data_IF_707281521493
#
_entry.id   IF_707281521493
#
_cell.length_a   1.000
_cell.length_b   1.000
_cell.length_c   1.000
_cell.angle_alpha   90.00
_cell.angle_beta   90.00
_cell.angle_gamma   90.00
#
_symmetry.space_group_name_H-M   'P 1'
#
loop_
_entity.id
_entity.type
_entity.pdbx_description
1 polymer ?
#
# COMPACT_ATOMS: atom_id res chain seq x y z
N UNK A 1 -26.48 16.19 -7.52
CA UNK A 1 -26.67 15.57 -5.96
C UNK A 1 -25.73 14.69 -5.77
N UNK A 2 -24.49 15.12 -4.80
CA UNK A 2 -24.53 16.35 -3.79
C UNK A 2 -25.57 16.43 -3.12
N UNK A 3 -24.88 15.34 -2.30
CA UNK A 3 -24.92 15.78 -0.09
C UNK A 3 -24.99 14.14 0.32
N UNK A 4 -23.92 14.00 0.86
CA UNK A 4 -23.95 13.41 2.22
C UNK A 4 -22.86 14.03 3.18
N UNK A 5 -23.08 14.85 4.69
CA UNK A 5 -22.34 15.22 5.19
C UNK A 5 -21.25 15.16 6.31
N UNK A 6 -19.79 15.74 6.44
CA UNK A 6 -19.37 15.11 7.08
C UNK A 6 -19.66 15.42 8.90
N UNK A 7 -19.91 15.14 9.45
CA UNK A 7 -19.86 15.37 11.29
C UNK A 7 -18.30 15.26 11.34
N UNK A 8 -17.88 15.94 12.11
CA UNK A 8 -16.22 16.26 12.92
C UNK A 8 -16.48 16.99 14.42
N UNK A 9 -16.57 15.64 15.06
CA UNK A 9 -16.56 16.86 16.67
C UNK A 9 -15.66 15.36 17.05
N UNK A 10 -14.28 16.26 17.33
CA UNK A 10 -13.36 15.75 18.45
C UNK A 10 -14.13 15.86 20.02
N UNK A 11 -14.01 14.59 20.73
CA UNK A 11 -13.71 14.69 22.33
C UNK A 11 -13.73 13.30 22.70
N UNK A 12 -12.93 13.78 23.72
CA UNK A 12 -12.88 12.04 24.64
C UNK A 12 -12.29 11.06 24.63
N UNK A 13 -11.41 10.71 25.00
CA UNK A 13 -10.32 9.78 24.97
C UNK A 13 -10.86 7.84 24.45
N UNK A 14 -11.82 7.30 24.99
CA UNK A 14 -12.50 6.57 25.49
C UNK A 14 -13.56 5.72 24.09
N UNK A 15 -13.16 6.71 22.36
CA UNK A 15 -14.40 6.68 21.87
C UNK A 15 -13.50 5.90 20.00
N UNK A 16 -13.45 4.38 19.41
CA UNK A 16 -13.00 4.50 18.57
C UNK A 16 -14.46 4.12 17.49
N UNK A 17 -13.60 4.57 16.14
CA UNK A 17 -14.67 4.78 14.91
C UNK A 17 -14.52 3.31 13.69
N UNK A 18 -15.38 2.55 13.26
CA UNK A 18 -15.42 1.90 11.89
C UNK A 18 -15.55 2.97 10.82
N UNK A 19 -14.89 3.13 9.76
CA UNK A 19 -15.17 3.15 8.37
C UNK A 19 -15.27 2.44 7.71
N UNK A 20 -16.47 2.95 6.84
CA UNK A 20 -16.95 1.56 5.59
C UNK A 20 -16.05 2.25 4.40
N UNK A 21 -15.40 1.14 3.41
CA UNK A 21 -15.53 1.89 2.32
C UNK A 21 -15.93 1.02 1.13
N UNK A 22 -16.83 1.61 0.65
CA UNK A 22 -17.93 0.88 -0.48
C UNK A 22 -17.16 1.75 -1.49
N UNK A 23 -16.23 1.27 -2.67
CA UNK A 23 -15.96 1.31 -4.08
C UNK A 23 -17.12 2.03 -4.49
N UNK A 24 -17.20 3.61 -4.26
CA UNK A 24 -18.37 4.71 -4.34
C UNK A 24 -18.89 5.09 -3.69
N UNK A 25 -18.79 6.38 -2.97
CA UNK A 25 -19.49 7.45 -2.16
C UNK A 25 -20.27 6.46 -0.96
N UNK A 26 -19.79 5.89 0.35
CA UNK A 26 -20.35 6.23 1.70
C UNK A 26 -18.86 6.15 2.42
N UNK A 27 -18.76 6.92 3.26
CA UNK A 27 -18.39 7.71 5.03
C UNK A 27 -19.45 7.26 5.50
N UNK A 28 -20.04 6.14 6.58
CA UNK A 28 -20.59 6.17 7.74
C UNK A 28 -19.48 5.91 8.52
N UNK A 29 -20.18 6.71 9.90
CA UNK A 29 -19.52 7.01 11.83
C UNK A 29 -20.00 6.26 12.49
N UNK A 30 -20.04 4.98 12.54
CA UNK A 30 -20.79 4.84 13.72
C UNK A 30 -20.03 4.90 15.19
N UNK A 31 -20.95 5.83 16.06
CA UNK A 31 -20.27 5.63 17.63
C UNK A 31 -20.54 4.48 17.95
N UNK A 32 -19.18 3.56 18.87
CA UNK A 32 -20.45 2.57 20.05
C UNK A 32 -19.20 2.63 20.67
N UNK A 33 -20.05 2.07 22.08
CA UNK A 33 -19.53 1.52 23.15
C UNK A 33 -18.21 0.29 22.95
N UNK A 34 -17.18 0.97 23.39
CA UNK A 34 -16.27 0.00 23.59
C UNK A 34 -17.17 -1.32 24.41
N UNK A 35 -17.18 -2.77 24.25
CA UNK A 35 -17.21 -3.81 24.90
C UNK A 35 -18.65 -4.09 25.33
N UNK A 36 -19.66 -3.23 24.84
CA UNK A 36 -21.06 -3.47 24.23
C UNK A 36 -21.48 -4.10 23.39
N UNK A 37 -21.77 -5.51 22.93
CA UNK A 37 -22.02 -6.44 22.26
C UNK A 37 -23.49 -5.40 21.31
N UNK A 38 -23.71 -5.51 20.33
CA UNK A 38 -25.09 -5.20 19.29
C UNK A 38 -25.42 -6.06 18.28
N UNK A 39 -26.74 -6.84 18.93
CA UNK A 39 -27.40 -7.71 18.05
C UNK A 39 -28.27 -7.10 16.67
N UNK A 40 -28.33 -7.45 15.55
CA UNK A 40 -29.19 -7.24 14.64
C UNK A 40 -29.66 -5.63 14.58
N UNK A 41 -28.63 -4.71 13.89
CA UNK A 41 -28.54 -3.35 13.75
C UNK A 41 -28.88 -2.71 12.18
N UNK A 42 -29.92 -2.26 12.41
CA UNK A 42 -30.18 -1.69 10.83
C UNK A 42 -29.00 -0.71 10.08
N UNK A 43 -28.32 -1.25 9.26
CA UNK A 43 -27.31 -0.40 8.49
C UNK A 43 -27.96 0.96 7.43
N UNK A 44 -28.74 0.48 6.58
CA UNK A 44 -29.19 0.88 5.75
C UNK A 44 -30.17 0.49 5.18
N UNK A 45 -31.28 0.85 4.38
CA UNK A 45 -32.57 -0.04 3.49
C UNK A 45 -31.82 0.58 1.96
N UNK A 46 -31.54 -0.30 1.10
CA UNK A 46 -31.66 0.52 -0.35
C UNK A 46 -32.36 -0.20 -0.98
N UNK A 47 -33.29 0.62 -1.90
CA UNK A 47 -34.29 0.13 -3.17
C UNK A 47 -33.25 0.24 -4.34
N UNK A 48 -33.26 -0.99 -4.67
CA UNK A 48 -32.44 -1.64 -6.24
C UNK A 48 -33.87 -0.94 -7.19
N UNK A 49 -33.11 -0.52 -8.35
CA UNK A 49 -33.83 -1.05 -9.26
C UNK A 49 -33.22 -2.21 -10.18
N UNK A 50 -33.82 -2.61 -11.50
CA UNK A 50 -33.59 -3.17 -12.24
C UNK A 50 -31.76 -3.20 -12.51
N UNK A 51 -31.89 -2.60 -13.11
CA UNK A 51 -30.28 -2.26 -13.45
C UNK A 51 -28.94 -2.45 -12.24
N UNK A 52 -29.55 -1.76 -11.14
CA UNK A 52 -28.73 -2.23 -9.42
C UNK A 52 -28.72 -3.67 -9.74
N UNK A 53 -29.73 -4.51 -9.54
CA UNK A 53 -29.90 -5.87 -9.30
C UNK A 53 -29.14 -6.77 -10.43
N UNK A 54 -28.94 -5.98 -11.69
CA UNK A 54 -28.15 -6.78 -12.77
C UNK A 54 -26.29 -7.00 -12.47
N UNK A 55 -26.56 -5.88 -11.95
CA UNK A 55 -25.00 -4.67 -11.71
C UNK A 55 -24.63 -5.56 -10.39
N UNK A 56 -25.20 -6.17 -9.57
CA UNK A 56 -24.92 -6.76 -7.94
C UNK A 56 -24.93 -8.34 -8.66
N UNK A 57 -25.91 -8.54 -9.61
CA UNK A 57 -25.49 -10.18 -9.64
C UNK A 57 -24.29 -10.55 -11.23
N UNK A 58 -23.72 -9.51 -11.43
CA UNK A 58 -22.48 -9.04 -12.01
C UNK A 58 -21.37 -9.35 -11.55
N UNK A 59 -21.12 -8.27 -10.81
CA UNK A 59 -20.74 -8.43 -9.22
C UNK A 59 -20.33 -9.57 -8.53
N UNK A 60 -21.61 -9.90 -7.96
CA UNK A 60 -21.06 -11.39 -7.40
C UNK A 60 -20.48 -12.23 -7.89
N UNK A 61 -20.95 -12.76 -9.17
CA UNK A 61 -20.49 -13.46 -10.56
C UNK A 61 -18.91 -13.60 -10.92
N UNK A 62 -18.28 -12.49 -10.62
CA UNK A 62 -17.30 -11.67 -10.64
C UNK A 62 -16.31 -11.49 -9.35
N UNK A 63 -17.05 -12.43 -8.09
CA UNK A 63 -16.26 -13.10 -7.05
C UNK A 63 -15.68 -11.51 -6.20
N UNK A 64 -16.42 -10.18 -6.37
CA UNK A 64 -15.90 -9.39 -5.83
C UNK A 64 -16.28 -9.22 -4.31
N UNK A 65 -15.18 -8.75 -3.40
CA UNK A 65 -15.15 -8.29 -2.26
C UNK A 65 -15.20 -7.24 -1.67
N UNK A 66 -16.07 -6.85 -0.32
CA UNK A 66 -16.13 -6.17 0.16
C UNK A 66 -15.35 -5.25 1.19
N UNK A 67 -14.95 -4.62 1.42
CA UNK A 67 -13.69 -3.84 2.35
C UNK A 67 -13.96 -2.99 3.19
N UNK A 68 -13.97 -3.31 4.68
CA UNK A 68 -14.28 -2.57 5.56
C UNK A 68 -12.58 -2.10 6.64
N UNK A 69 -12.99 -1.28 7.24
CA UNK A 69 -11.60 -0.68 8.16
C UNK A 69 -12.03 -0.33 9.55
N UNK A 70 -11.81 -1.08 10.57
CA UNK A 70 -11.29 -0.63 12.10
C UNK A 70 -10.12 -0.24 12.18
N UNK A 71 -10.31 1.02 12.90
CA UNK A 71 -8.97 1.76 13.55
C UNK A 71 -7.61 1.06 12.84
N UNK A 72 -7.62 1.80 11.69
CA UNK A 72 -6.64 1.25 10.51
C UNK A 72 -6.86 -0.46 9.85
N UNK A 73 -6.98 -1.37 10.77
CA UNK A 73 -7.19 -2.42 10.51
C UNK A 73 -8.35 -2.97 9.48
N UNK A 74 -8.01 -3.49 8.19
CA UNK A 74 -9.01 -4.03 7.29
C UNK A 74 -9.84 -5.20 7.57
N UNK A 75 -11.03 -5.05 7.58
CA UNK A 75 -12.30 -5.79 7.84
C UNK A 75 -11.54 -7.77 7.29
N UNK A 76 -11.45 -8.66 7.93
CA UNK A 76 -11.01 -9.85 7.38
C UNK A 76 -12.04 -11.29 7.40
N UNK A 77 -12.33 -11.92 6.59
CA UNK A 77 -12.69 -13.33 6.23
C UNK A 77 -11.91 -14.21 7.12
N UNK A 78 -12.01 -15.11 7.95
CA UNK A 78 -11.21 -16.27 8.25
C UNK A 78 -11.87 -17.22 7.63
N UNK A 79 -10.92 -18.12 6.78
CA UNK A 79 -11.64 -19.33 6.37
C UNK A 79 -11.10 -20.70 7.09
N UNK A 80 -11.97 -21.23 7.48
CA UNK A 80 -11.35 -22.60 8.48
C UNK A 80 -11.51 -23.62 7.44
N UNK A 81 -10.54 -24.17 7.01
CA UNK A 81 -10.05 -25.31 6.33
C UNK A 81 -9.82 -26.62 7.16
N UNK A 82 -10.59 -27.15 7.04
CA UNK A 82 -10.37 -28.56 8.12
C UNK A 82 -9.01 -29.68 7.61
N UNK A 83 -8.36 -29.13 6.61
CA UNK A 83 -7.12 -29.85 6.04
C UNK A 83 -6.13 -29.06 6.76
N UNK A 84 -5.80 -27.70 7.24
CA UNK A 84 -4.74 -26.95 7.83
C UNK A 84 -5.68 -26.37 9.31
N UNK A 85 -5.16 -26.50 10.77
CA UNK A 85 -5.87 -25.60 11.89
C UNK A 85 -5.10 -24.25 11.84
N UNK A 86 -5.18 -23.62 10.47
CA UNK A 86 -4.47 -22.44 10.35
C UNK A 86 -5.44 -20.92 10.16
N UNK A 87 -5.90 -20.42 10.50
CA UNK A 87 -6.53 -18.74 10.56
C UNK A 87 -5.52 -18.47 9.23
N UNK A 88 -6.75 -18.70 7.46
CA UNK A 88 -5.96 -17.74 6.25
C UNK A 88 -7.10 -16.41 7.00
N UNK A 89 -6.51 -15.04 7.01
CA UNK A 89 -6.97 -14.16 7.14
C UNK A 89 -7.20 -13.59 5.98
N UNK A 90 -7.87 -13.62 4.95
CA UNK A 90 -8.24 -12.73 3.79
C UNK A 90 -9.20 -11.03 4.33
N UNK A 91 -8.47 -10.69 3.02
CA UNK A 91 -8.76 -9.03 3.24
C UNK A 91 -10.06 -9.08 1.89
N UNK A 92 -11.33 -7.86 3.08
CA UNK A 92 -12.25 -8.09 2.70
C UNK A 92 -13.15 -9.67 2.86
N UNK A 93 -14.66 -9.47 2.84
CA UNK A 93 -15.49 -10.22 2.25
C UNK A 93 -16.10 -10.60 1.14
N UNK A 94 -16.95 -11.90 0.80
CA UNK A 94 -17.62 -12.00 -0.44
C UNK A 94 -19.04 -11.22 -0.59
N UNK A 95 -18.93 -10.12 -1.60
CA UNK A 95 -20.56 -9.50 -1.88
C UNK A 95 -21.36 -10.51 -1.91
N UNK A 96 -21.30 -11.71 -2.24
CA UNK A 96 -22.57 -12.78 -1.95
C UNK A 96 -21.92 -13.91 -2.99
N UNK A 97 -23.02 -15.21 -2.78
CA UNK A 97 -22.75 -16.74 -3.31
C UNK A 97 -23.48 -17.11 -4.27
N UNK A 98 -23.12 -17.82 -5.01
CA UNK A 98 -24.18 -18.95 -5.85
C UNK A 98 -24.09 -19.92 -5.71
N UNK A 99 -25.60 -20.43 -5.22
CA UNK A 99 -25.90 -21.71 -4.72
C UNK A 99 -26.88 -22.42 -5.98
N UNK A 100 -26.83 -23.16 -6.71
CA UNK A 100 -27.58 -23.65 -8.07
C UNK A 100 -27.36 -22.79 -8.68
N UNK A 101 -28.52 -22.25 -9.45
CA UNK A 101 -28.97 -21.33 -10.37
C UNK A 101 -29.35 -19.94 -10.10
N UNK A 102 -29.37 -19.85 -8.58
CA UNK A 102 -29.57 -18.46 -7.76
C UNK A 102 -28.79 -17.58 -7.17
N UNK A 103 -28.55 -16.43 -7.36
CA UNK A 103 -27.59 -15.79 -6.49
C UNK A 103 -28.20 -15.16 -5.41
N UNK A 104 -27.22 -15.31 -4.36
CA UNK A 104 -27.42 -14.47 -3.08
C UNK A 104 -26.36 -13.72 -2.41
N UNK A 105 -27.14 -12.28 -1.93
CA UNK A 105 -26.39 -11.15 -1.46
C UNK A 105 -26.01 -11.36 0.13
N UNK A 106 -24.98 -11.01 0.57
CA UNK A 106 -24.55 -10.61 1.76
C UNK A 106 -24.79 -9.31 2.37
N UNK A 107 -25.94 -9.78 3.15
CA UNK A 107 -26.86 -8.24 3.65
C UNK A 107 -26.80 -8.13 4.95
N UNK A 108 -26.49 -9.23 5.60
CA UNK A 108 -26.30 -8.92 7.07
C UNK A 108 -24.38 -9.26 7.58
N UNK A 109 -23.83 -8.79 7.89
CA UNK A 109 -22.63 -8.42 8.19
C UNK A 109 -22.04 -8.75 10.11
N UNK A 110 -21.49 -9.57 10.24
CA UNK A 110 -21.10 -10.18 12.35
C UNK A 110 -19.55 -9.28 12.11
N UNK A 111 -19.56 -8.48 13.01
CA UNK A 111 -18.28 -7.73 13.41
C UNK A 111 -17.67 -8.44 14.67
N UNK A 112 -16.94 -9.05 14.53
CA UNK A 112 -15.91 -9.96 15.75
C UNK A 112 -14.41 -8.95 16.14
N UNK A 113 -14.47 -7.63 17.04
CA UNK A 113 -13.39 -7.37 17.33
C UNK A 113 -12.81 -7.91 18.71
N UNK A 114 -11.65 -7.97 17.98
CA UNK A 114 -10.67 -9.16 19.10
C UNK A 114 -9.97 -7.67 19.58
N UNK A 115 -9.85 -7.42 20.79
CA UNK A 115 -9.23 -6.12 21.55
C UNK A 115 -8.24 -7.20 22.94
N UNK A 116 -7.98 -5.92 23.56
CA UNK A 116 -7.28 -6.70 24.81
C UNK A 116 -7.04 -5.57 25.33
N UNK A 117 -6.70 -5.16 26.83
CA UNK A 117 -6.41 -3.96 27.70
C UNK A 117 -5.10 -3.48 27.07
N UNK A 118 -5.18 -2.30 27.45
CA UNK A 118 -4.26 -1.92 26.91
C UNK A 118 -3.15 -1.55 28.26
N UNK A 119 -1.82 -1.78 27.64
CA UNK A 119 -0.50 -1.68 28.79
C UNK A 119 -0.37 -0.46 28.95
N UNK A 120 -0.24 0.70 28.24
CA UNK A 120 0.40 1.73 27.98
C UNK A 120 -0.99 2.89 28.76
N UNK A 121 -2.20 2.86 28.32
CA UNK A 121 -3.17 3.79 28.61
C UNK A 121 -4.27 2.65 29.80
N UNK A 122 -3.95 3.40 31.05
CA UNK A 122 -4.87 2.99 32.15
C UNK A 122 -6.56 3.28 31.99
N UNK A 123 -7.42 1.83 32.06
CA UNK A 123 -8.37 1.86 31.28
C UNK A 123 -8.99 1.73 29.77
N UNK A 124 -7.98 1.80 29.19
CA UNK A 124 -7.79 1.81 27.46
C UNK A 124 -7.69 0.00 27.13
N UNK A 125 -8.19 0.08 25.77
CA UNK A 125 -8.56 -1.11 24.82
C UNK A 125 -7.46 -0.78 23.82
N UNK A 126 -7.03 -1.78 23.36
CA UNK A 126 -6.05 -2.21 21.72
C UNK A 126 -6.81 -3.03 21.23
N UNK A 127 -7.44 -2.81 20.39
CA UNK A 127 -7.96 -3.40 18.77
C UNK A 127 -6.83 -4.19 18.26
N UNK A 128 -6.84 -5.82 18.07
CA UNK A 128 -5.58 -6.67 17.72
C UNK A 128 -6.32 -6.93 16.38
N UNK A 129 -7.51 -6.64 16.15
CA UNK A 129 -7.84 -8.02 15.18
C UNK A 129 -9.53 -7.22 14.76
N UNK A 130 -10.06 -7.57 13.41
CA UNK A 130 -11.58 -7.16 13.12
C UNK A 130 -11.63 -8.05 11.88
N UNK A 131 -12.42 -8.94 12.57
CA UNK A 131 -13.06 -10.26 11.88
C UNK A 131 -14.76 -10.08 10.65
N UNK A 132 -15.06 -10.63 10.18
CA UNK A 132 -16.19 -10.08 9.34
C UNK A 132 -16.60 -11.28 8.87
N UNK A 133 -18.18 -11.67 9.68
CA UNK A 133 -18.61 -13.26 9.08
C UNK A 133 -19.69 -12.86 8.14
N UNK A 134 -19.25 -12.52 6.75
CA UNK A 134 -20.93 -12.40 5.95
C UNK A 134 -22.15 -13.55 6.36
N UNK A 135 -23.19 -13.02 6.13
CA UNK A 135 -24.65 -13.75 6.09
C UNK A 135 -25.41 -13.50 4.93
N UNK A 136 -26.81 -13.74 4.91
CA UNK A 136 -27.20 -13.97 4.07
C UNK A 136 -28.84 -13.94 4.65
N UNK A 137 -29.49 -12.89 5.09
CA UNK A 137 -31.19 -12.99 5.60
C UNK A 137 -32.10 -12.38 4.69
N UNK A 138 -32.70 -12.88 4.23
CA UNK A 138 -34.20 -12.78 3.68
C UNK A 138 -34.83 -12.03 4.68
N UNK A 139 -36.07 -11.00 4.15
CA UNK A 139 -37.25 -10.03 4.76
C UNK A 139 -36.64 -9.16 5.92
N UNK A 140 -35.17 -9.20 6.21
CA UNK A 140 -34.75 -8.09 6.84
C UNK A 140 -34.43 -8.32 8.26
N UNK A 141 -35.35 -9.35 8.70
CA UNK A 141 -35.43 -9.86 10.41
C UNK A 141 -34.00 -10.98 10.40
N UNK A 142 -33.13 -9.51 10.79
CA UNK A 142 -31.61 -10.03 11.33
C UNK A 142 -31.33 -11.29 12.53
N UNK A 143 -32.85 -11.19 12.93
CA UNK A 143 -32.46 -12.12 14.44
C UNK A 143 -32.94 -13.58 13.58
N UNK A 144 -31.99 -14.51 14.29
CA UNK A 144 -31.80 -16.12 13.43
C UNK A 144 -33.52 -16.43 14.12
N UNK A 145 -34.38 -16.73 13.91
CA UNK A 145 -35.29 -17.47 14.67
C UNK A 145 -35.13 -18.81 14.56
N UNK A 146 -34.59 -19.01 13.68
CA UNK A 146 -34.44 -21.10 13.05
C UNK A 146 -32.88 -21.17 12.77
N UNK A 147 -32.30 -22.56 12.72
CA UNK A 147 -31.06 -22.82 12.05
C UNK A 147 -31.26 -23.04 10.83
N UNK A 148 -32.32 -23.45 10.30
CA UNK A 148 -32.46 -23.02 8.60
C UNK A 148 -33.12 -21.67 8.24
N UNK A 149 -32.44 -20.69 7.78
CA UNK A 149 -33.46 -19.33 7.19
C UNK A 149 -33.07 -19.20 5.67
N UNK A 150 -34.36 -18.76 5.03
CA UNK A 150 -34.19 -18.14 3.59
C UNK A 150 -32.96 -16.81 3.31
N UNK A 151 -31.97 -17.58 2.31
CA UNK A 151 -30.79 -16.24 2.45
C UNK A 151 -31.63 -15.38 0.91
N UNK A 152 -31.49 -13.90 1.29
CA UNK A 152 -31.50 -13.15 0.10
C UNK A 152 -30.78 -13.14 -1.55
N UNK A 153 -32.21 -13.81 -2.14
CA UNK A 153 -32.02 -13.74 -3.35
C UNK A 153 -31.88 -12.57 -4.41
N UNK A 154 -31.12 -12.13 -4.78
CA UNK A 154 -31.15 -11.28 -5.59
C UNK A 154 -31.76 -11.39 -7.22
N UNK A 155 -33.18 -11.05 -7.20
CA UNK A 155 -33.75 -10.98 -8.22
C UNK A 155 -33.90 -10.01 -8.97
N UNK A 156 -33.89 -10.07 -10.58
CA UNK A 156 -34.05 -9.11 -11.13
C UNK A 156 -35.23 -7.97 -11.69
N UNK A 157 -35.76 -7.80 -10.65
CA UNK A 157 -37.09 -6.87 -10.31
C UNK A 157 -36.52 -5.29 -8.94
N UNK A 158 -37.54 -4.89 -9.02
CA UNK A 158 -37.54 -3.97 -7.74
C UNK A 158 -37.83 -4.73 -6.69
N UNK A 159 -36.61 -4.43 -6.23
CA UNK A 159 -36.65 -5.65 -4.49
C UNK A 159 -35.94 -4.25 -3.34
N UNK A 160 -35.95 -4.11 -2.33
CA UNK A 160 -35.46 -3.40 -1.21
C UNK A 160 -35.02 -3.93 -0.28
N UNK A 161 -33.76 -4.15 -0.05
CA UNK A 161 -32.66 -4.83 0.41
C UNK A 161 -32.12 -3.82 1.66
N UNK A 162 -32.75 -4.93 2.73
CA UNK A 162 -31.98 -3.97 4.10
C UNK A 162 -30.63 -4.42 4.57
N UNK A 163 -29.84 -3.79 4.70
CA UNK A 163 -28.71 -3.70 5.25
C UNK A 163 -28.36 -3.58 6.68
N UNK A 164 -27.77 -4.96 7.07
CA UNK A 164 -27.58 -4.90 9.22
C UNK A 164 -26.48 -5.16 9.14
N UNK A 165 -26.08 -5.31 10.63
CA UNK A 165 -25.04 -5.81 11.13
C UNK A 165 -24.92 -6.34 12.74
N UNK A 166 -23.87 -7.12 13.31
CA UNK A 166 -23.93 -7.14 14.09
C UNK A 166 -22.79 -7.58 14.91
N UNK A 167 -22.15 -6.89 16.15
CA UNK A 167 -20.75 -6.27 16.78
C UNK A 167 -21.05 -7.52 18.18
N UNK A 168 -19.82 -8.34 17.91
CA UNK A 168 -19.45 -9.19 19.30
C UNK A 168 -17.77 -8.68 19.70
N UNK A 169 -17.64 -8.45 20.51
CA UNK A 169 -16.21 -8.33 21.11
C UNK A 169 -16.25 -9.73 21.77
N UNK A 170 -14.50 -10.01 21.36
CA UNK A 170 -13.95 -10.92 21.92
C UNK A 170 -12.22 -10.36 22.19
N UNK A 171 -12.44 -11.01 24.10
CA UNK A 171 -11.03 -10.57 24.40
C UNK A 171 -9.76 -11.37 24.22
N UNK A 172 -8.94 -11.03 23.99
CA UNK A 172 -7.30 -11.78 23.57
C UNK A 172 -6.62 -12.12 24.42
N UNK A 173 -6.20 -13.07 25.20
CA UNK A 173 -5.06 -12.89 26.25
C UNK A 173 -3.77 -12.65 25.59
N UNK A 174 -3.44 -13.36 23.84
CA UNK A 174 -1.90 -13.04 23.95
C UNK A 174 -2.21 -11.78 22.87
N UNK A 175 -0.98 -11.02 23.31
CA UNK A 175 -0.65 -9.90 22.51
C UNK A 175 0.55 -10.23 21.17
N UNK A 176 -0.26 -10.12 20.24
CA UNK A 176 1.12 -10.36 18.94
C UNK A 176 2.02 -9.17 18.83
N UNK A 177 3.38 -9.30 18.35
CA UNK A 177 4.31 -8.46 18.62
C UNK A 177 3.76 -7.54 17.71
N UNK A 178 3.36 -7.20 16.23
CA UNK A 178 2.36 -6.31 15.88
C UNK A 178 1.06 -6.67 15.58
N UNK A 179 -0.12 -6.45 16.14
CA UNK A 179 -1.10 -6.57 15.61
C UNK A 179 -1.09 -6.67 13.79
N UNK A 180 -0.15 -6.40 13.21
CA UNK A 180 -0.24 -6.80 11.86
C UNK A 180 0.38 -7.54 11.46
N UNK A 181 1.28 -8.37 12.18
CA UNK A 181 1.48 -9.94 11.96
C UNK A 181 0.86 -10.91 11.35
N UNK A 182 -0.68 -10.56 11.60
CA UNK A 182 -1.83 -11.71 11.46
C UNK A 182 -2.03 -11.88 10.01
N UNK A 183 -1.44 -10.68 9.27
CA UNK A 183 -1.59 -10.34 7.58
C UNK A 183 -0.61 -10.96 6.90
N UNK A 184 1.05 -11.55 7.24
CA UNK A 184 1.64 -11.60 6.85
C UNK A 184 1.95 -13.36 6.16
N UNK A 185 1.73 -13.41 4.93
CA UNK A 185 1.91 -14.97 4.32
C UNK A 185 2.85 -15.53 5.88
N UNK A 186 2.56 -16.86 6.30
CA UNK A 186 3.67 -17.62 6.77
C UNK A 186 4.61 -17.88 6.53
N UNK A 187 6.39 -17.75 6.16
CA UNK A 187 7.43 -17.86 5.62
C UNK A 187 7.10 -19.26 5.25
N UNK A 188 7.27 -19.64 3.81
CA UNK A 188 7.36 -21.29 2.61
C UNK A 188 8.91 -20.57 2.61
N UNK A 189 9.66 -22.04 3.45
CA UNK A 189 11.33 -21.70 3.05
C UNK A 189 11.23 -22.23 1.95
N UNK A 190 10.60 -23.08 1.31
CA UNK A 190 10.86 -23.53 -0.61
C UNK A 190 10.37 -22.35 -1.82
N UNK A 191 9.81 -21.47 -1.32
CA UNK A 191 9.24 -20.21 -1.90
C UNK A 191 11.01 -19.02 -2.27
N UNK A 192 11.19 -18.83 -0.69
CA UNK A 192 12.41 -18.01 -0.77
C UNK A 192 13.53 -18.92 -1.86
N UNK A 193 14.02 -20.45 -1.52
CA UNK A 193 14.52 -21.00 -2.00
C UNK A 193 14.25 -20.42 -4.27
N UNK A 194 13.05 -20.59 -4.33
CA UNK A 194 12.94 -20.73 -6.03
C UNK A 194 12.92 -19.48 -6.18
N UNK A 195 13.13 -17.95 -5.82
CA UNK A 195 13.18 -16.37 -5.51
C UNK A 195 14.52 -16.27 -5.63
N UNK A 196 15.56 -16.97 -4.84
CA UNK A 196 16.54 -17.07 -4.94
C UNK A 196 17.76 -17.51 -6.33
N UNK A 197 17.04 -19.02 -6.73
CA UNK A 197 17.34 -19.39 -7.85
C UNK A 197 16.88 -18.94 -9.27
N UNK A 198 15.73 -18.15 -9.21
CA UNK A 198 15.19 -17.30 -10.50
C UNK A 198 16.43 -15.70 -10.16
N UNK A 199 16.64 -15.14 -9.18
CA UNK A 199 17.50 -14.26 -9.22
C UNK A 199 18.79 -14.18 -9.53
N UNK A 200 19.73 -15.70 -8.99
CA UNK A 200 20.13 -16.23 -9.88
C UNK A 200 20.90 -16.14 -11.55
N UNK A 201 19.42 -16.86 -12.15
CA UNK A 201 19.47 -17.01 -12.80
C UNK A 201 19.36 -15.96 -13.97
N UNK A 202 18.33 -14.48 -13.52
CA UNK A 202 18.61 -13.25 -14.26
C UNK A 202 19.68 -12.36 -14.26
N UNK A 203 20.19 -12.73 -13.20
CA UNK A 203 21.38 -11.99 -13.17
C UNK A 203 22.80 -12.69 -13.98
N UNK A 204 23.02 -14.11 -14.07
CA UNK A 204 23.45 -14.83 -15.01
C UNK A 204 23.34 -14.49 -16.23
N UNK A 205 21.60 -14.21 -16.93
CA UNK A 205 21.90 -13.84 -17.87
C UNK A 205 21.90 -12.32 -18.55
N UNK A 206 21.44 -11.01 -17.66
CA UNK A 206 22.08 -10.15 -17.33
C UNK A 206 23.93 -9.88 -17.66
N UNK A 207 24.45 -10.66 -16.97
CA UNK A 207 26.22 -10.71 -17.34
C UNK A 207 26.09 -11.28 -18.39
N UNK A 208 25.48 -12.05 -19.13
CA UNK A 208 25.87 -12.86 -20.27
C UNK A 208 25.89 -11.72 -21.26
N UNK A 209 24.24 -10.96 -21.24
CA UNK A 209 23.94 -9.95 -22.43
C UNK A 209 25.10 -8.64 -22.13
N UNK A 210 25.47 -8.07 -21.19
CA UNK A 210 26.60 -7.24 -20.67
C UNK A 210 28.42 -7.75 -21.52
N UNK A 211 28.85 -9.11 -21.00
CA UNK A 211 29.94 -9.15 -21.17
C UNK A 211 29.59 -9.40 -22.91
N UNK A 212 28.85 -10.07 -23.62
CA UNK A 212 28.21 -10.23 -25.38
C UNK A 212 28.72 -9.32 -26.13
N UNK A 213 28.89 -7.87 -25.04
CA UNK A 213 28.85 -6.77 -25.89
C UNK A 213 30.56 -6.06 -25.40
N UNK A 214 31.31 -6.78 -24.91
CA UNK A 214 32.19 -6.56 -24.94
C UNK A 214 33.25 -7.11 -26.01
N UNK A 215 33.57 -6.63 -27.06
CA UNK A 215 34.24 -6.69 -27.53
C UNK A 215 35.36 -7.75 -27.49
N UNK A 216 35.44 -9.52 -27.65
CA UNK A 216 36.45 -10.08 -27.54
C UNK A 216 37.59 -9.89 -28.32
N UNK A 217 38.44 -9.04 -28.02
CA UNK A 217 40.09 -8.81 -28.55
C UNK A 217 40.84 -10.00 -28.39
N UNK A 218 41.29 -10.40 -29.83
CA UNK A 218 42.18 -12.06 -30.15
C UNK A 218 43.87 -10.95 -30.32
N UNK A 219 44.17 -10.64 -29.97
CA UNK A 219 45.17 -9.68 -30.24
C UNK A 219 46.29 -9.69 -29.37
N UNK A 220 47.76 -10.71 -29.34
CA UNK A 220 48.72 -10.21 -28.36
C UNK A 220 49.31 -8.98 -28.21
N UNK A 221 48.94 -7.82 -29.05
CA UNK A 221 49.62 -6.65 -28.80
C UNK A 221 48.34 -5.77 -28.08
N UNK A 222 47.63 -6.02 -27.04
CA UNK A 222 46.50 -5.47 -26.69
C UNK A 222 47.17 -5.78 -24.95
N UNK A 223 47.69 -6.33 -24.94
CA UNK A 223 48.75 -6.12 -23.57
C UNK A 223 49.14 -4.44 -23.60
N UNK A 224 49.26 -3.86 -24.40
CA UNK A 224 49.31 -2.54 -24.05
C UNK A 224 48.04 -1.70 -24.28
N UNK A 225 46.80 -1.85 -25.01
CA UNK A 225 45.93 -1.71 -24.96
C UNK A 225 44.92 -1.08 -23.73
N UNK A 226 45.03 -2.13 -22.86
CA UNK A 226 44.68 -1.66 -21.35
C UNK A 226 45.13 -0.63 -20.53
N UNK A 227 46.37 -0.50 -21.13
CA UNK A 227 47.18 0.54 -20.69
C UNK A 227 47.22 1.92 -21.21
N UNK A 228 46.74 2.10 -22.13
CA UNK A 228 46.24 3.40 -22.83
C UNK A 228 44.96 3.35 -22.48
N UNK A 229 43.85 2.30 -22.38
CA UNK A 229 42.72 3.29 -21.77
C UNK A 229 42.41 4.17 -20.69
N UNK A 230 43.62 3.44 -19.77
CA UNK A 230 43.62 4.52 -18.21
C UNK A 230 43.16 5.59 -18.21
N UNK A 231 44.41 5.95 -19.96
CA UNK A 231 43.91 7.55 -20.15
C UNK A 231 42.82 7.96 -20.54
N UNK A 232 41.86 7.19 -21.28
CA UNK A 232 40.81 7.46 -21.57
C UNK A 232 39.60 7.21 -20.63
N UNK A 233 39.55 6.55 -19.69
CA UNK A 233 38.49 6.77 -18.27
C UNK A 233 38.46 7.83 -18.02
N UNK A 234 39.29 8.76 -17.65
CA UNK A 234 39.55 10.62 -17.52
C UNK A 234 38.72 11.28 -18.43
N UNK A 235 38.17 10.60 -19.78
CA UNK A 235 37.82 11.53 -20.42
C UNK A 235 36.18 12.07 -19.87
N UNK A 236 35.74 13.38 -20.28
CA UNK A 236 34.44 13.85 -19.85
C UNK A 236 33.52 12.76 -20.66
N UNK A 237 32.42 12.38 -19.89
CA UNK A 237 31.52 12.16 -21.20
C UNK A 237 30.73 12.57 -21.52
N UNK A 238 30.41 12.30 -22.87
CA UNK A 238 29.25 13.16 -23.87
C UNK A 238 28.35 13.68 -23.29
N UNK A 239 27.85 13.29 -22.40
CA UNK A 239 26.39 13.34 -21.06
C UNK A 239 26.56 13.68 -19.84
N UNK A 240 28.05 13.88 -19.88
CA UNK A 240 28.55 13.87 -18.26
C UNK A 240 27.68 15.33 -17.30
N UNK A 241 27.08 15.66 -17.99
CA UNK A 241 25.98 16.81 -17.33
C UNK A 241 24.53 15.77 -16.77
N UNK A 242 23.97 15.32 -17.44
CA UNK A 242 23.04 14.61 -17.24
C UNK A 242 23.69 13.27 -16.10
N UNK A 243 24.61 12.59 -16.77
CA UNK A 243 24.93 11.02 -15.91
C UNK A 243 25.18 11.73 -14.54
N UNK A 244 25.52 12.82 -14.02
CA UNK A 244 26.22 13.03 -12.89
C UNK A 244 24.42 13.08 -11.84
N UNK A 245 23.92 13.96 -12.12
CA UNK A 245 22.60 13.39 -11.44
C UNK A 245 21.71 12.09 -10.75
N UNK A 246 21.77 11.53 -12.26
CA UNK A 246 21.34 9.99 -12.63
C UNK A 246 22.09 9.52 -11.51
N UNK A 247 23.23 9.36 -11.32
CA UNK A 247 24.25 8.42 -10.51
C UNK A 247 24.22 9.17 -8.81
N UNK A 248 23.80 10.25 -8.93
CA UNK A 248 23.21 10.87 -7.55
C UNK A 248 21.91 10.08 -7.21
N UNK A 249 21.00 10.73 -7.58
CA UNK A 249 19.64 9.72 -7.35
C UNK A 249 19.81 7.96 -7.41
N UNK A 250 20.77 7.16 -8.42
CA UNK A 250 20.79 6.40 -8.26
C UNK A 250 21.85 5.74 -6.38
N UNK A 251 22.68 6.62 -5.83
CA UNK A 251 23.53 6.57 -4.59
C UNK A 251 22.00 6.50 -3.63
N UNK A 252 21.21 7.65 -3.79
CA UNK A 252 20.01 8.20 -2.89
C UNK A 252 19.23 6.89 -2.83
N UNK A 253 19.07 6.00 -4.01
CA UNK A 253 17.70 4.82 -3.97
C UNK A 253 18.72 3.67 -3.14
N UNK A 254 20.18 3.47 -3.60
CA UNK A 254 20.91 2.57 -2.87
C UNK A 254 20.74 2.82 -1.04
N UNK A 255 21.25 4.05 -0.81
CA UNK A 255 20.95 4.48 0.92
C UNK A 255 19.70 4.09 1.08
N UNK A 256 18.40 4.06 0.56
CA UNK A 256 17.15 3.97 1.05
C UNK A 256 16.86 2.25 1.06
N UNK A 257 17.48 1.76 0.02
CA UNK A 257 17.24 0.42 -0.18
C UNK A 257 18.17 -0.47 1.50
N UNK A 258 19.50 0.31 1.67
CA UNK A 258 19.67 -0.66 2.79
C UNK A 258 19.05 0.36 4.11
N UNK A 259 18.82 1.25 4.75
CA UNK A 259 17.83 2.20 5.12
C UNK A 259 16.55 1.52 5.57
N UNK A 260 15.45 1.07 4.64
CA UNK A 260 14.81 0.34 4.50
C UNK A 260 14.31 -1.20 4.96
N UNK A 261 16.02 -1.75 4.74
CA UNK A 261 16.16 -2.78 5.19
C UNK A 261 16.56 -3.44 6.47
N UNK A 262 17.16 -2.08 7.38
CA UNK A 262 17.55 -2.22 8.39
C UNK A 262 16.56 -1.64 9.58
N UNK A 263 15.43 -0.55 8.93
CA UNK A 263 14.33 -0.31 9.31
C UNK A 263 13.33 -1.33 9.59
N UNK A 264 13.01 -2.62 8.65
CA UNK A 264 12.50 -3.38 8.85
C UNK A 264 13.08 -4.43 9.41
N UNK A 265 14.42 -4.66 9.48
CA UNK A 265 15.23 -5.91 10.48
C UNK A 265 14.62 -5.22 12.20
N UNK A 266 14.79 -3.80 12.47
CA UNK A 266 14.48 -3.42 13.78
C UNK A 266 12.90 -3.22 13.97
N UNK A 267 12.16 -3.29 13.20
CA UNK A 267 10.79 -3.24 13.43
C UNK A 267 10.33 -2.18 13.55
N UNK A 268 10.75 -0.89 13.00
CA UNK A 268 10.46 0.11 12.94
C UNK A 268 9.11 0.64 11.88
N UNK A 269 8.97 -0.30 10.94
CA UNK A 269 7.95 -0.46 10.26
C UNK A 269 7.76 -1.49 9.84
N UNK A 270 5.94 -2.11 10.05
CA UNK A 270 5.73 -3.44 9.50
C UNK A 270 4.78 -3.39 7.75
N UNK A 271 5.33 -4.42 7.19
CA UNK A 271 4.98 -4.64 5.70
C UNK A 271 3.59 -4.35 4.83
N UNK A 272 3.15 -5.22 6.37
CA UNK A 272 1.09 -5.44 6.15
C UNK A 272 0.49 -4.22 6.13
N UNK A 273 1.27 -2.98 7.06
CA UNK A 273 0.40 -1.64 7.67
C UNK A 273 0.46 -0.71 6.68
N UNK A 274 -1.07 -0.57 5.88
CA UNK A 274 -1.13 0.13 4.92
C UNK A 274 -0.26 1.45 5.19
N UNK A 275 0.01 1.93 3.99
CA UNK A 275 1.15 2.91 3.72
C UNK A 275 2.51 3.12 4.51
N UNK A 276 2.78 2.66 5.27
CA UNK A 276 3.64 2.30 6.08
C UNK A 276 5.06 2.38 5.31
N UNK A 277 5.27 1.12 4.32
CA UNK A 277 6.17 1.50 3.16
C UNK A 277 6.51 2.69 2.68
N UNK A 278 5.48 3.18 2.36
CA UNK A 278 5.27 4.69 1.42
C UNK A 278 5.96 5.92 2.69
N UNK A 279 5.46 6.16 3.44
CA UNK A 279 5.77 7.03 4.41
C UNK A 279 7.43 6.61 4.69
N UNK A 280 8.26 5.29 5.30
CA UNK A 280 9.81 5.51 5.78
C UNK A 280 10.34 5.38 4.27
N UNK A 281 9.54 4.88 2.88
CA UNK A 281 10.47 5.41 1.53
C UNK A 281 10.94 6.59 1.57
N UNK A 282 9.90 7.29 1.74
CA UNK A 282 9.42 8.77 2.03
C UNK A 282 10.41 9.50 2.44
N UNK A 283 10.29 9.19 3.61
CA UNK A 283 11.08 10.08 5.07
C UNK A 283 12.85 9.73 4.51
N UNK A 284 13.29 8.75 4.38
CA UNK A 284 14.74 7.86 4.02
C UNK A 284 15.14 8.68 2.48
N UNK A 285 14.22 9.08 1.87
CA UNK A 285 14.44 9.40 0.31
C UNK A 285 14.56 10.83 0.87
N UNK A 286 14.07 11.71 1.55
CA UNK A 286 14.31 12.72 1.90
C UNK A 286 15.61 13.34 2.61
N UNK A 287 15.82 11.91 3.60
CA UNK A 287 17.36 11.91 4.09
C UNK A 287 18.78 11.83 2.73
N UNK A 288 18.12 10.74 2.32
CA UNK A 288 19.06 10.21 1.19
C UNK A 288 19.41 11.44 0.06
N UNK A 289 18.13 12.73 -0.18
CA UNK A 289 18.54 14.10 -1.12
C UNK A 289 20.38 14.68 -0.65
N UNK A 290 20.76 15.01 0.65
CA UNK A 290 21.93 15.02 0.68
C UNK A 290 22.98 14.32 0.40
N UNK A 291 23.05 12.96 0.67
CA UNK A 291 24.57 12.54 0.01
C UNK A 291 24.25 12.34 -1.45
N UNK A 292 23.18 12.15 -2.32
CA UNK A 292 22.66 12.22 -3.37
C UNK A 292 23.20 13.65 -3.91
N UNK A 293 22.72 14.88 -3.15
CA UNK A 293 23.25 16.40 -4.07
C UNK A 293 25.03 16.32 -3.87
N UNK A 294 25.49 15.75 -2.72
CA UNK A 294 27.04 15.41 -2.38
C UNK A 294 27.42 14.84 -3.71
N UNK A 295 27.31 13.27 -3.82
CA UNK A 295 27.77 13.00 -4.88
C UNK A 295 27.75 13.24 -6.14
N UNK A 296 26.74 13.67 -6.33
CA UNK A 296 26.56 14.25 -7.90
C UNK A 296 26.75 15.28 -8.16
N UNK A 297 27.39 16.51 -7.04
CA UNK A 297 28.44 17.54 -7.13
C UNK A 297 29.64 17.27 -7.57
N UNK A 298 30.22 16.17 -6.20
CA UNK A 298 31.43 15.69 -6.57
C UNK A 298 31.62 15.08 -8.03
N UNK A 299 31.20 14.14 -8.18
CA UNK A 299 31.30 13.46 -9.47
C UNK A 299 31.43 14.60 -10.97
N UNK A 300 30.20 15.70 -10.95
CA UNK A 300 30.49 16.71 -11.85
C UNK A 300 31.36 17.93 -11.72
N UNK A 301 32.06 17.82 -10.82
CA UNK A 301 33.26 18.51 -10.46
C UNK A 301 34.90 17.81 -11.08
N UNK A 302 34.03 16.16 -11.11
CA UNK A 302 35.45 15.59 -11.38
C UNK A 302 36.08 15.68 -13.23
N UNK A 303 34.35 15.97 -13.80
CA UNK A 303 34.00 16.06 -15.24
C UNK A 303 34.30 16.98 -15.91
N UNK A 304 34.86 18.36 -14.65
CA UNK A 304 35.18 19.77 -14.99
C UNK A 304 33.83 20.51 -15.30
N UNK A 305 32.68 20.13 -14.57
CA UNK A 305 30.91 20.75 -14.59
C UNK A 305 32.02 22.21 -13.41
N UNK A 306 30.91 23.21 -13.95
CA UNK A 306 31.39 24.61 -13.59
C UNK A 306 29.89 24.81 -13.42
N UNK A 307 28.72 24.47 -13.42
CA UNK A 307 27.37 24.82 -13.07
C UNK A 307 26.67 23.71 -11.75
N UNK A 308 27.47 23.76 -10.68
CA UNK A 308 27.05 23.19 -9.36
C UNK A 308 25.63 22.80 -8.80
N UNK A 309 25.02 24.29 -9.32
CA UNK A 309 23.45 25.15 -8.66
C UNK A 309 22.83 23.66 -9.70
N UNK A 310 23.02 24.35 -10.93
CA UNK A 310 21.96 23.74 -12.30
C UNK A 310 22.34 21.60 -11.95
N UNK A 311 23.23 21.25 -11.82
CA UNK A 311 23.82 19.92 -12.01
C UNK A 311 22.45 19.96 -10.48
N UNK A 312 22.57 20.52 -9.56
CA UNK A 312 21.71 19.81 -8.31
C UNK A 312 20.37 20.23 -8.18
N UNK A 313 19.91 21.21 -9.55
CA UNK A 313 18.22 21.11 -9.38
C UNK A 313 18.22 20.10 -10.41
N UNK A 314 19.00 19.35 -11.44
CA UNK A 314 18.72 18.18 -12.35
C UNK A 314 18.75 17.08 -11.59
N UNK A 315 19.61 17.18 -10.51
CA UNK A 315 19.63 15.95 -9.36
C UNK A 315 18.02 15.65 -8.88
N UNK A 316 17.52 16.70 -8.23
CA UNK A 316 16.16 16.84 -7.50
C UNK A 316 15.15 16.73 -8.14
N UNK A 317 15.31 17.08 -9.70
CA UNK A 317 14.66 17.15 -10.65
C UNK A 317 13.95 15.86 -11.89
N UNK A 318 15.38 15.61 -12.06
CA UNK A 318 14.91 14.63 -13.07
C UNK A 318 14.19 13.22 -13.32
N UNK A 319 14.49 12.78 -12.11
CA UNK A 319 14.17 11.36 -11.89
C UNK A 319 12.84 11.32 -10.87
N UNK A 320 12.80 12.29 -10.47
CA UNK A 320 10.87 12.57 -9.72
C UNK A 320 10.12 12.94 -10.11
N UNK A 321 10.77 13.95 -11.17
CA UNK A 321 10.00 14.45 -12.55
C UNK A 321 9.04 13.10 -13.06
N UNK A 322 10.19 12.31 -13.72
CA UNK A 322 9.44 11.02 -14.54
C UNK A 322 8.25 10.46 -13.53
N UNK A 323 8.75 10.21 -12.21
CA UNK A 323 7.92 9.76 -11.69
C UNK A 323 6.54 10.37 -11.21
N UNK A 324 6.59 11.76 -11.08
CA UNK A 324 5.04 12.26 -10.88
C UNK A 324 4.07 12.53 -11.74
N UNK A 325 4.83 12.50 -13.17
CA UNK A 325 4.45 12.11 -14.84
C UNK A 325 3.68 10.73 -14.43
N UNK A 326 4.25 9.85 -14.41
CA UNK A 326 3.68 8.34 -14.57
C UNK A 326 2.66 8.60 -13.68
N UNK A 327 2.72 9.13 -12.04
CA UNK A 327 1.63 8.82 -11.19
C UNK A 327 0.46 9.97 -12.03
N UNK A 328 0.76 10.94 -12.31
CA UNK A 328 -0.58 11.18 -12.64
C UNK A 328 -1.08 10.50 -13.98
N UNK A 329 -0.70 10.07 -14.47
CA UNK A 329 -1.15 9.33 -15.54
C UNK A 329 -2.13 8.45 -15.20
N UNK A 330 -1.21 7.57 -14.06
CA UNK A 330 -2.05 6.40 -13.40
C UNK A 330 -3.14 7.12 -12.42
N UNK A 331 -3.25 8.01 -11.65
CA UNK A 331 -4.23 8.66 -11.06
C UNK A 331 -5.54 9.09 -12.11
N UNK A 332 -5.27 9.61 -13.29
CA UNK A 332 -6.18 10.22 -14.18
C UNK A 332 -7.14 9.02 -14.29
N UNK A 333 -6.35 7.87 -15.05
CA UNK A 333 -7.16 6.50 -14.58
C UNK A 333 -8.25 5.91 -13.61
N UNK A 334 -7.42 6.13 -12.63
CA UNK A 334 -8.13 5.81 -11.45
C UNK A 334 -9.43 6.46 -10.82
N UNK A 335 -9.29 7.94 -11.26
CA UNK A 335 -10.29 9.48 -11.41
C UNK A 335 -11.55 8.38 -12.41
N UNK A 336 -11.16 8.58 -13.28
CA UNK A 336 -12.29 7.59 -14.57
C UNK A 336 -12.37 6.70 -14.33
N UNK A 337 -12.09 5.60 -13.35
CA UNK A 337 -12.87 4.75 -12.53
C UNK A 337 -13.91 4.75 -11.47
N UNK A 338 -13.50 5.92 -10.74
CA UNK A 338 -13.98 6.09 -9.79
C UNK A 338 -13.43 5.75 -8.59
N UNK A 339 -12.58 5.32 -8.37
CA UNK A 339 -11.70 4.19 -7.93
C UNK A 339 -11.75 5.20 -6.35
N UNK A 340 -12.03 4.90 -4.68
CA UNK A 340 -11.00 5.56 -3.88
C UNK A 340 -9.96 5.46 -3.62
N UNK A 341 -9.11 4.29 -4.41
CA UNK A 341 -7.73 4.80 -4.10
C UNK A 341 -7.15 5.77 -4.54
N UNK A 342 -7.81 6.71 -5.64
CA UNK A 342 -7.35 7.86 -6.23
C UNK A 342 -6.84 9.08 -5.48
N UNK A 343 -5.41 9.61 -5.74
CA UNK A 343 -4.57 9.98 -5.22
C UNK A 343 -5.68 11.78 -4.86
N UNK A 344 -6.17 12.17 -4.09
CA UNK A 344 -6.93 13.64 -3.87
C UNK A 344 -5.99 14.52 -4.17
N UNK A 345 -6.69 15.86 -4.62
CA UNK A 345 -6.01 17.11 -5.02
C UNK A 345 -5.64 17.30 -4.24
N UNK A 346 -5.57 17.16 -2.57
CA UNK A 346 -4.93 17.55 -1.51
C UNK A 346 -3.55 16.71 -1.41
N UNK A 347 -3.83 15.62 -1.44
CA UNK A 347 -2.23 14.51 -2.12
C UNK A 347 -1.60 14.76 -3.10
N UNK A 348 -2.39 15.44 -3.84
CA UNK A 348 -1.00 16.22 -5.15
C UNK A 348 -0.35 17.44 -4.55
N UNK A 349 -1.26 18.23 -3.77
CA UNK A 349 -0.33 19.55 -3.51
C UNK A 349 0.42 19.26 -2.46
N UNK A 350 0.22 18.33 -1.50
CA UNK A 350 1.35 17.88 -0.40
C UNK A 350 2.70 17.74 -1.11
N UNK A 351 2.23 15.84 -1.87
CA UNK A 351 3.44 15.50 -3.00
C UNK A 351 4.68 16.54 -3.13
N UNK A 352 3.67 17.90 -4.23
CA UNK A 352 4.73 18.32 -4.79
C UNK A 352 5.30 19.62 -3.60
N UNK A 353 4.52 19.49 -3.03
CA UNK A 353 5.18 20.80 -2.16
C UNK A 353 6.20 20.25 -1.16
N UNK A 354 6.09 18.80 -0.85
CA UNK A 354 7.13 17.78 -0.27
C UNK A 354 8.84 18.26 -1.32
N UNK A 355 7.98 17.87 -2.63
CA UNK A 355 9.23 18.07 -3.72
C UNK A 355 10.03 19.14 -3.78
N UNK A 356 8.94 20.32 -4.04
CA UNK A 356 9.72 21.31 -4.12
C UNK A 356 10.18 21.76 -2.96
N UNK A 357 9.73 22.10 -1.47
CA UNK A 357 10.06 22.80 -0.62
C UNK A 357 11.22 22.13 0.42
N UNK A 358 11.12 20.93 0.45
CA UNK A 358 12.60 19.70 0.97
C UNK A 358 13.09 19.14 0.39
N UNK A 359 12.60 18.37 -1.07
CA UNK A 359 13.61 17.57 -1.60
C UNK A 359 14.63 18.81 -2.19
N UNK A 360 14.23 19.48 -3.22
CA UNK A 360 14.83 20.67 -3.34
C UNK A 360 16.30 21.30 -2.71
N UNK A 361 15.65 22.39 -1.84
CA UNK A 361 16.78 22.81 -1.21
C UNK A 361 17.77 21.68 0.08
N UNK A 362 17.45 20.20 0.08
CA UNK A 362 18.37 19.27 0.62
C UNK A 362 19.36 18.90 -0.52
N UNK A 363 19.02 18.82 -1.41
CA UNK A 363 20.03 18.56 -2.39
C UNK A 363 20.63 19.62 -2.84
N UNK A 364 20.28 20.42 -2.40
CA UNK A 364 21.49 21.55 -3.19
C UNK A 364 22.44 21.68 -1.75
N UNK A 365 21.73 21.68 -0.88
CA UNK A 365 22.51 21.89 0.28
C UNK A 365 24.03 20.53 0.43
N UNK A 366 23.28 19.41 0.12
CA UNK A 366 24.58 18.25 0.06
C UNK A 366 25.18 18.68 -1.81
N UNK A 367 25.06 18.76 -2.81
CA UNK A 367 25.74 19.59 -3.66
C UNK A 367 26.63 20.70 -2.96
N UNK A 368 26.37 21.24 -2.44
CA UNK A 368 27.38 22.49 -1.98
C UNK A 368 28.42 22.25 -0.97
N UNK A 369 28.17 21.14 -0.27
CA UNK A 369 29.05 20.23 0.46
C UNK A 369 29.95 19.92 -0.55
N UNK A 370 29.56 19.17 -1.71
CA UNK A 370 30.27 18.05 -2.43
C UNK A 370 31.06 18.70 -3.55
N UNK A 371 30.32 20.17 -4.23
CA UNK A 371 31.29 20.92 -4.55
C UNK A 371 32.84 21.64 -3.82
N UNK A 372 32.43 21.99 -2.28
CA UNK A 372 33.13 23.09 -1.64
C UNK A 372 34.47 21.38 -1.06
N UNK A 373 34.20 20.26 -1.00
CA UNK A 373 35.09 19.69 -0.53
C UNK A 373 36.20 19.44 -1.75
N UNK A 374 37.14 19.11 -1.13
CA UNK A 374 38.48 19.48 -1.79
C UNK A 374 38.71 17.70 -2.62
#
# INVERSE_FOLDING_TARGET
MTRWALSVQRNTVHEKRVYWYLTKTFVGTGQYRVTTSQECRLLCKQSWRVEDAIRVEELISDDYLVEWELDGLPGVTVSYTNEAPEHNYRIGFPLGFKKGDATFINNHAIFQILYTPSQEKFGGYDIVGFEVYPDSIADGECTKKNVEYAFQEVTIRRATVSFTYSVQWKEVQMLPKSRWDAFLLKPNPDRHYYALLNAMIVVMLVSSLIGKKAPMYDDADDFIGWRLINRDVFRRPVYGGLLTPIMGTGIQLFMVFIGLTLCLQLGWYHPAQPGSLARWFTFLFLLGAIPAGYWSARIYKVFRGKSWVLNSILTAVVCPSIMVILLFFISVITWFRQSSLAISFSGWVSLLSIWVLLLVPLTSLGAYFGEKAE
#
